data_IF_130531562758
#
_entry.id   IF_130531562758
#
_cell.length_a   1.000
_cell.length_b   1.000
_cell.length_c   1.000
_cell.angle_alpha   90.00
_cell.angle_beta   90.00
_cell.angle_gamma   90.00
#
_symmetry.space_group_name_H-M   'P 1'
#
loop_
_entity.id
_entity.type
_entity.pdbx_description
1 polymer ?
#
# COMPACT_ATOMS: atom_id res chain seq x y z
N UNK A 1 0.74 -3.55 8.67
CA UNK A 1 1.02 -4.34 9.83
C UNK A 1 1.63 -5.79 9.32
N UNK A 2 1.28 -6.89 8.97
CA UNK A 2 1.67 -7.57 8.07
C UNK A 2 3.02 -7.26 7.38
N UNK A 3 2.43 -6.75 6.25
CA UNK A 3 3.88 -7.05 4.90
C UNK A 3 5.33 -5.98 6.29
N UNK A 4 4.95 -5.56 6.81
CA UNK A 4 6.14 -4.99 7.71
C UNK A 4 6.31 -6.17 8.82
N UNK A 5 5.65 -6.68 9.14
CA UNK A 5 6.43 -8.23 10.05
C UNK A 5 7.23 -9.00 9.23
N UNK A 6 6.55 -9.36 7.95
CA UNK A 6 7.22 -10.30 7.41
C UNK A 6 8.41 -9.42 6.86
N UNK A 7 8.53 -8.52 6.59
CA UNK A 7 9.36 -8.02 6.06
C UNK A 7 10.59 -7.65 6.84
N UNK A 8 10.18 -7.53 8.17
CA UNK A 8 11.43 -7.53 9.34
C UNK A 8 11.54 -8.67 9.72
N UNK A 9 11.13 -9.57 9.90
CA UNK A 9 11.53 -11.19 9.57
C UNK A 9 12.78 -11.54 8.58
N UNK A 10 12.45 -11.01 7.56
CA UNK A 10 13.17 -11.12 6.30
C UNK A 10 14.53 -10.35 6.44
N UNK A 11 14.32 -9.21 7.24
CA UNK A 11 15.56 -8.13 7.45
C UNK A 11 16.35 -8.97 8.57
N UNK A 12 15.71 -9.51 9.79
CA UNK A 12 16.57 -10.03 10.95
C UNK A 12 16.91 -11.41 10.18
N UNK A 13 16.34 -12.25 9.33
CA UNK A 13 16.92 -13.72 8.87
C UNK A 13 18.50 -13.31 8.34
N UNK A 14 18.69 -12.13 7.39
CA UNK A 14 19.79 -11.85 6.36
C UNK A 14 20.68 -10.86 7.92
N UNK A 15 20.32 -10.77 8.31
CA UNK A 15 21.54 -10.18 9.96
C UNK A 15 21.70 -11.46 10.53
N UNK A 16 20.70 -12.58 10.50
CA UNK A 16 21.79 -13.47 11.41
C UNK A 16 22.57 -14.59 10.62
N UNK A 17 21.84 -14.50 9.33
CA UNK A 17 22.45 -15.88 8.25
C UNK A 17 23.25 -14.89 7.12
N UNK A 18 24.44 -15.19 6.59
CA UNK A 18 24.87 -14.75 5.50
C UNK A 18 24.49 -15.67 4.11
N UNK A 19 23.29 -15.76 4.26
CA UNK A 19 22.59 -16.13 2.91
C UNK A 19 21.34 -15.22 1.90
N UNK A 20 22.06 -15.18 0.87
CA UNK A 20 20.94 -14.11 0.13
C UNK A 20 19.67 -14.48 0.00
N UNK A 21 18.37 -13.67 0.30
CA UNK A 21 17.13 -13.68 0.12
C UNK A 21 17.01 -13.30 -1.57
N UNK A 22 16.09 -13.91 -2.27
CA UNK A 22 15.69 -13.51 -2.95
C UNK A 22 14.09 -13.13 -3.06
N UNK A 23 13.28 -12.78 -3.55
CA UNK A 23 11.83 -12.60 -4.12
C UNK A 23 11.93 -12.83 -5.31
N UNK A 24 11.20 -13.60 -5.55
CA UNK A 24 10.29 -14.51 -6.69
C UNK A 24 8.58 -13.66 -7.13
N UNK A 25 8.51 -13.08 -8.13
CA UNK A 25 7.52 -12.62 -8.16
C UNK A 25 6.60 -13.64 -9.55
N UNK A 26 5.79 -14.23 -9.50
CA UNK A 26 5.39 -15.02 -10.80
C UNK A 26 4.34 -14.67 -11.95
N UNK A 27 3.17 -14.44 -10.54
CA UNK A 27 1.57 -13.32 -11.53
C UNK A 27 1.89 -11.92 -10.82
N UNK A 28 1.89 -11.50 -9.44
CA UNK A 28 0.97 -10.51 -8.44
C UNK A 28 2.08 -10.68 -7.55
N UNK A 29 2.75 -9.60 -7.48
CA UNK A 29 3.85 -8.99 -6.24
C UNK A 29 3.57 -7.03 -6.43
N UNK A 30 2.39 -6.96 -6.27
CA UNK A 30 2.04 -5.66 -5.94
C UNK A 30 1.41 -4.99 -4.34
N UNK A 31 1.42 -3.48 -4.33
CA UNK A 31 1.36 -3.20 -2.83
C UNK A 31 2.20 -3.79 -1.69
N UNK A 32 1.46 -4.29 -0.50
CA UNK A 32 1.51 -4.53 0.30
C UNK A 32 3.00 -5.71 0.25
N UNK A 33 2.66 -6.95 -1.03
CA UNK A 33 3.62 -7.81 -1.43
C UNK A 33 4.90 -7.16 -1.93
N UNK A 34 4.65 -5.96 -2.72
CA UNK A 34 6.56 -5.93 -3.14
C UNK A 34 6.75 -4.98 -2.15
N UNK A 35 6.05 -4.60 -0.64
CA UNK A 35 7.05 -4.02 -0.10
C UNK A 35 8.01 -5.13 1.15
N UNK A 36 7.06 -6.44 1.16
CA UNK A 36 8.04 -7.51 1.34
C UNK A 36 9.43 -7.67 0.37
N UNK A 37 8.97 -7.98 -1.00
CA UNK A 37 9.86 -7.94 -2.33
C UNK A 37 11.78 -7.07 -1.58
N UNK A 38 11.19 -5.93 -1.48
CA UNK A 38 11.65 -4.74 -1.35
C UNK A 38 13.07 -5.09 -0.26
N UNK A 39 12.66 -6.29 0.35
CA UNK A 39 13.53 -6.75 1.98
C UNK A 39 14.36 -7.57 1.30
N UNK A 40 13.89 -8.16 -0.07
CA UNK A 40 14.95 -9.45 -0.53
C UNK A 40 16.31 -8.04 -1.24
N UNK A 41 17.51 -9.10 -1.22
CA UNK A 41 18.85 -9.24 -2.16
C UNK A 41 18.47 -8.53 -3.37
N UNK A 42 17.50 -9.33 -4.04
CA UNK A 42 16.95 -9.44 -5.06
C UNK A 42 15.42 -10.06 -5.23
N UNK A 43 14.97 -8.97 -6.65
CA UNK A 43 13.80 -9.28 -7.17
C UNK A 43 13.79 -9.82 -8.76
N UNK A 44 12.87 -11.16 -8.76
CA UNK A 44 12.52 -11.75 -10.03
C UNK A 44 11.30 -11.19 -10.34
N UNK A 45 11.22 -10.58 -11.11
CA UNK A 45 9.65 -10.35 -11.85
C UNK A 45 9.10 -11.39 -12.98
N UNK A 46 8.29 -12.40 -13.04
CA UNK A 46 8.21 -12.70 -14.25
C UNK A 46 7.49 -11.79 -15.35
N UNK A 47 7.73 -12.18 -16.76
CA UNK A 47 7.61 -11.21 -18.05
C UNK A 47 6.40 -10.72 -17.74
N UNK A 48 5.65 -11.63 -17.35
CA UNK A 48 3.92 -11.34 -17.50
C UNK A 48 3.13 -11.01 -16.25
N UNK A 49 4.27 -10.92 -15.10
CA UNK A 49 3.73 -10.52 -13.50
C UNK A 49 3.38 -9.07 -13.46
N UNK A 50 2.55 -8.86 -12.54
CA UNK A 50 2.41 -7.61 -12.12
C UNK A 50 3.11 -6.86 -10.73
N UNK A 51 3.65 -6.21 -10.65
CA UNK A 51 4.46 -5.10 -9.68
C UNK A 51 3.99 -3.98 -9.45
N UNK A 52 4.67 -3.04 -8.56
CA UNK A 52 4.38 -1.61 -8.43
C UNK A 52 3.09 -1.93 -7.06
N UNK A 53 2.17 -0.93 -7.77
CA UNK A 53 1.06 -0.16 -6.92
C UNK A 53 2.02 0.04 -5.59
N UNK A 54 2.52 1.18 -5.53
CA UNK A 54 3.10 1.61 -4.92
C UNK A 54 2.29 3.08 -4.11
N UNK A 55 1.65 2.82 -3.11
CA UNK A 55 0.79 4.10 -2.45
C UNK A 55 -0.51 3.01 -1.26
N UNK A 56 -1.26 4.29 -0.46
CA UNK A 56 -2.34 3.41 0.23
C UNK A 56 -3.61 4.06 -0.52
N UNK A 57 -4.39 3.21 -0.47
CA UNK A 57 -5.88 3.68 0.06
C UNK A 57 -6.70 3.03 0.77
N UNK A 58 -7.47 4.21 1.09
CA UNK A 58 -8.89 3.48 2.37
C UNK A 58 -9.99 4.31 1.22
N UNK A 59 -10.55 3.07 1.43
CA UNK A 59 -11.81 2.90 0.09
C UNK A 59 -13.17 2.50 0.88
N UNK A 60 -14.37 3.12 1.80
CA UNK A 60 -15.06 2.52 2.53
C UNK A 60 -16.44 2.93 1.37
N UNK A 61 -17.41 1.98 1.60
CA UNK A 61 -18.39 2.12 0.68
C UNK A 61 -19.38 3.28 1.36
N UNK A 62 -20.02 3.93 0.31
CA UNK A 62 -21.29 4.78 0.65
C UNK A 62 -22.29 4.12 0.66
N UNK A 63 -23.06 4.21 1.84
CA UNK A 63 -24.36 4.00 1.53
C UNK A 63 -25.60 4.52 2.37
N UNK A 64 -25.32 5.64 2.81
CA UNK A 64 -26.16 6.16 3.72
C UNK A 64 -27.24 7.00 2.80
N UNK A 65 -27.53 7.27 1.44
CA UNK A 65 -28.18 8.00 0.64
C UNK A 65 -29.16 6.57 0.29
N UNK A 66 -28.79 5.34 -0.25
CA UNK A 66 -29.61 4.53 -0.65
C UNK A 66 -31.10 3.35 0.56
N UNK A 67 -29.74 3.72 2.12
CA UNK A 67 -30.54 3.66 3.10
C UNK A 67 -31.86 4.20 3.54
N UNK A 68 -31.09 5.82 3.63
CA UNK A 68 -32.37 7.20 3.98
C UNK A 68 -33.45 6.75 3.18
N UNK A 69 -33.45 6.29 1.58
CA UNK A 69 -34.48 5.88 0.68
C UNK A 69 -35.65 4.87 1.34
N UNK A 70 -34.91 4.11 1.94
CA UNK A 70 -36.17 3.07 2.41
C UNK A 70 -36.28 3.18 4.29
N UNK A 71 -35.59 4.48 4.49
CA UNK A 71 -35.88 4.99 5.99
C UNK A 71 -34.94 4.38 6.72
N UNK A 72 -34.31 3.62 6.56
CA UNK A 72 -33.11 3.12 7.89
C UNK A 72 -31.83 4.07 8.41
N UNK A 73 -32.33 4.13 9.22
CA UNK A 73 -31.16 4.71 9.65
C UNK A 73 -29.98 4.11 11.07
N UNK A 74 -28.78 4.28 11.41
CA UNK A 74 -28.44 3.84 12.17
C UNK A 74 -27.69 4.61 12.92
N UNK A 75 -27.91 4.26 14.34
CA UNK A 75 -27.47 5.49 15.72
C UNK A 75 -26.02 5.08 15.87
N UNK A 76 -25.26 5.84 15.86
CA UNK A 76 -23.55 5.91 16.41
C UNK A 76 -23.27 6.59 17.55
N UNK A 77 -22.94 5.50 18.74
CA UNK A 77 -22.07 6.04 19.88
C UNK A 77 -21.05 5.40 19.91
N UNK A 78 -20.10 7.12 20.00
CA UNK A 78 -18.78 6.79 19.45
C UNK A 78 -18.07 7.61 20.91
N UNK A 79 -16.84 7.02 21.08
CA UNK A 79 -16.38 7.84 22.30
C UNK A 79 -14.92 8.75 21.89
N UNK A 80 -15.39 9.44 20.54
CA UNK A 80 -15.02 10.19 19.19
C UNK A 80 -15.16 10.58 17.75
N UNK A 81 -15.46 11.92 17.68
CA UNK A 81 -16.03 12.64 16.48
C UNK A 81 -15.53 11.54 14.93
N UNK A 82 -13.79 11.33 15.48
CA UNK A 82 -13.22 10.51 14.14
C UNK A 82 -13.73 9.06 14.48
N UNK A 83 -14.36 8.26 15.29
CA UNK A 83 -13.83 6.75 15.43
C UNK A 83 -14.99 6.34 14.70
N UNK A 84 -15.73 7.06 14.28
CA UNK A 84 -16.54 6.07 12.55
C UNK A 84 -16.56 6.60 11.45
N UNK A 85 -15.23 7.54 11.14
CA UNK A 85 -15.18 7.73 10.04
C UNK A 85 -14.90 6.77 8.46
N UNK A 86 -14.90 5.37 8.83
CA UNK A 86 -15.21 4.15 7.87
C UNK A 86 -16.50 3.58 7.79
N UNK A 87 -17.32 4.43 8.50
CA UNK A 87 -18.29 3.73 8.56
C UNK A 87 -19.17 4.00 7.13
N UNK A 88 -19.66 2.72 6.53
CA UNK A 88 -19.81 3.29 5.60
C UNK A 88 -21.54 3.63 5.10
N UNK A 89 -22.54 3.79 6.00
CA UNK A 89 -24.02 3.89 6.71
C UNK A 89 -24.29 5.33 7.11
N UNK A 90 -23.09 6.36 7.37
CA UNK A 90 -23.14 7.70 7.43
C UNK A 90 -22.41 8.48 6.23
N UNK A 91 -23.16 9.49 6.42
CA UNK A 91 -22.19 10.74 5.51
C UNK A 91 -20.70 10.76 6.48
N UNK A 92 -19.76 10.98 5.16
CA UNK A 92 -18.12 11.75 5.49
C UNK A 92 -18.32 13.06 5.90
N UNK A 93 -17.84 13.21 7.40
CA UNK A 93 -17.79 14.64 7.46
C UNK A 93 -16.35 15.27 6.50
N UNK A 94 -16.13 16.76 6.92
CA UNK A 94 -14.89 17.44 6.25
C UNK A 94 -13.60 16.70 6.83
N UNK A 95 -14.03 16.60 8.56
CA UNK A 95 -12.38 16.52 9.54
C UNK A 95 -12.43 14.57 8.82
N UNK A 96 -13.45 13.81 9.10
CA UNK A 96 -12.79 12.89 8.43
C UNK A 96 -12.12 12.49 7.13
N UNK A 97 -12.77 13.29 6.17
CA UNK A 97 -12.18 13.46 4.91
C UNK A 97 -10.68 14.07 4.78
N UNK A 98 -10.48 14.97 5.30
CA UNK A 98 -8.99 15.89 6.33
C UNK A 98 -7.96 15.08 6.68
N UNK A 99 -8.65 13.72 8.03
CA UNK A 99 -7.78 12.49 8.56
C UNK A 99 -7.30 11.64 7.33
N UNK A 100 -8.68 10.98 6.85
CA UNK A 100 -7.95 10.12 5.95
C UNK A 100 -7.15 10.25 4.89
N UNK A 101 -7.38 11.16 4.34
CA UNK A 101 -6.38 12.04 3.21
C UNK A 101 -5.00 11.74 3.76
N UNK A 102 -4.78 12.32 4.74
CA UNK A 102 -3.66 12.91 5.83
C UNK A 102 -2.75 11.04 6.20
N UNK A 103 -3.38 10.32 6.25
CA UNK A 103 -3.02 9.17 6.70
C UNK A 103 -2.60 7.90 5.33
N UNK A 104 -3.42 8.48 4.08
CA UNK A 104 -3.11 7.55 3.16
C UNK A 104 -1.82 8.60 2.54
N UNK A 105 -1.55 9.96 2.19
CA UNK A 105 -0.30 10.08 1.79
C UNK A 105 0.43 9.69 2.73
N UNK A 106 0.13 9.59 4.22
CA UNK A 106 1.83 9.79 5.03
C UNK A 106 1.90 7.97 4.93
N UNK A 107 1.04 6.92 4.33
CA UNK A 107 1.44 5.70 4.38
C UNK A 107 2.46 5.52 3.00
N UNK A 108 1.40 6.09 2.18
CA UNK A 108 1.74 5.88 0.64
C UNK A 108 3.38 7.04 0.42
N UNK A 109 3.36 8.17 0.85
CA UNK A 109 4.87 8.63 1.13
C UNK A 109 6.00 7.73 1.80
N UNK A 110 5.01 6.97 2.91
CA UNK A 110 6.53 6.24 4.01
C UNK A 110 6.86 4.49 3.23
N UNK A 111 6.30 3.98 2.11
CA UNK A 111 6.24 3.24 0.97
C UNK A 111 7.06 3.46 -0.24
N UNK A 112 6.70 5.19 -0.59
CA UNK A 112 7.35 5.35 -1.47
C UNK A 112 9.11 5.64 -0.77
N UNK A 113 9.48 6.34 0.18
CA UNK A 113 10.46 6.30 0.80
C UNK A 113 11.05 4.76 0.74
N UNK A 114 11.28 3.70 1.28
CA UNK A 114 11.18 2.44 1.03
C UNK A 114 11.66 1.64 -0.22
N UNK A 115 11.24 2.19 -1.30
CA UNK A 115 11.51 2.00 -2.48
C UNK A 115 12.74 2.49 -3.08
N UNK A 116 12.71 3.80 -2.79
CA UNK A 116 13.70 5.47 -3.09
C UNK A 116 14.64 4.45 -2.45
N UNK A 117 15.18 4.03 -0.73
CA UNK A 117 16.21 3.90 -0.37
C UNK A 117 16.90 2.52 -0.35
N UNK A 118 15.64 1.49 -0.86
CA UNK A 118 15.87 -0.15 -1.37
C UNK A 118 16.77 -0.12 -2.87
N UNK A 119 15.98 1.08 -3.57
CA UNK A 119 16.64 0.27 -5.10
C UNK A 119 17.51 2.09 -5.92
N UNK A 120 17.79 2.91 -4.89
CA UNK A 120 18.12 4.17 -5.17
C UNK A 120 19.05 3.89 -6.58
N UNK A 121 19.77 2.97 -6.55
CA UNK A 121 21.12 2.71 -7.49
C UNK A 121 20.33 2.73 -8.77
N UNK A 122 19.34 2.29 -8.98
CA UNK A 122 18.95 1.55 -10.22
C UNK A 122 17.45 2.42 -10.83
N UNK A 123 16.51 2.79 -10.05
CA UNK A 123 15.74 3.32 -9.77
C UNK A 123 15.74 4.75 -11.25
N UNK A 124 14.86 5.20 -12.30
CA UNK A 124 14.62 5.61 -13.55
C UNK A 124 14.61 7.16 -12.65
N UNK A 125 15.48 8.42 -13.22
CA UNK A 125 14.80 9.86 -12.82
C UNK A 125 13.40 10.04 -13.26
N UNK A 126 12.50 10.88 -13.11
CA UNK A 126 11.93 11.68 -13.99
C UNK A 126 9.99 10.91 -13.67
N UNK A 127 10.32 9.78 -13.15
CA UNK A 127 9.49 8.40 -12.69
C UNK A 127 8.58 8.76 -11.62
N UNK A 128 7.30 9.13 -11.74
CA UNK A 128 6.60 9.15 -10.44
C UNK A 128 6.26 8.03 -9.67
N UNK A 129 6.92 7.31 -9.04
CA UNK A 129 7.02 5.45 -8.69
C UNK A 129 5.51 5.68 -7.75
N UNK A 130 5.46 6.69 -6.52
CA UNK A 130 4.38 6.98 -6.18
C UNK A 130 2.76 6.69 -6.18
N UNK A 131 2.61 6.85 -7.62
CA UNK A 131 1.51 7.02 -8.55
C UNK A 131 0.34 6.16 -7.91
N UNK A 132 0.76 4.86 -7.50
CA UNK A 132 -0.07 3.56 -7.38
C UNK A 132 -0.21 2.86 -8.59
N UNK A 133 0.38 3.37 -10.00
CA UNK A 133 0.49 2.25 -10.94
C UNK A 133 0.69 1.12 -10.77
N UNK A 134 0.59 0.39 -11.36
CA UNK A 134 1.13 -1.27 -11.58
C UNK A 134 2.00 -1.23 -12.60
N UNK A 135 2.93 -2.04 -13.29
CA UNK A 135 3.53 -2.38 -13.93
C UNK A 135 4.00 -3.10 -14.48
N UNK A 136 3.85 -4.25 -15.72
CA UNK A 136 4.31 -5.27 -15.84
C UNK A 136 5.58 -5.87 -15.28
N UNK A 137 6.33 -7.26 -15.47
CA UNK A 137 7.50 -7.18 -14.85
C UNK A 137 8.41 -7.13 -16.03
N UNK A 138 8.19 -6.44 -16.95
CA UNK A 138 9.20 -6.00 -18.40
C UNK A 138 9.39 -4.37 -17.54
N UNK A 139 8.05 -3.74 -18.25
CA UNK A 139 7.99 -2.30 -17.16
C UNK A 139 9.15 -1.88 -16.14
N UNK A 140 8.68 -3.13 -15.20
CA UNK A 140 9.21 -2.91 -13.69
C UNK A 140 10.88 -3.07 -13.69
N UNK A 141 11.26 -4.08 -14.68
CA UNK A 141 12.51 -4.00 -14.56
C UNK A 141 12.95 -2.53 -15.61
N UNK A 142 12.38 -2.20 -16.41
CA UNK A 142 13.25 -1.25 -17.19
C UNK A 142 13.31 -0.32 -16.54
N UNK A 143 12.29 0.05 -15.56
CA UNK A 143 12.29 1.33 -15.10
C UNK A 143 13.11 0.84 -13.17
N UNK A 144 13.90 -0.02 -12.95
CA UNK A 144 14.52 -0.04 -11.88
C UNK A 144 14.26 -1.08 -10.68
#
# INVERSE_FOLDING_TARGET
>A
MEAERIGNAVATFKKKNPKPVVAVISNVGASATYMIALRADKIIAGKYSLVGSIGAIIAPWQLSRPLDRIEISQEIFASGHLKAFLNPFTPLSKDAQIKAQYLVDHVGHTFLLKLEHGRARVLQLGVNYGSGEIWSGVEARELG
#
